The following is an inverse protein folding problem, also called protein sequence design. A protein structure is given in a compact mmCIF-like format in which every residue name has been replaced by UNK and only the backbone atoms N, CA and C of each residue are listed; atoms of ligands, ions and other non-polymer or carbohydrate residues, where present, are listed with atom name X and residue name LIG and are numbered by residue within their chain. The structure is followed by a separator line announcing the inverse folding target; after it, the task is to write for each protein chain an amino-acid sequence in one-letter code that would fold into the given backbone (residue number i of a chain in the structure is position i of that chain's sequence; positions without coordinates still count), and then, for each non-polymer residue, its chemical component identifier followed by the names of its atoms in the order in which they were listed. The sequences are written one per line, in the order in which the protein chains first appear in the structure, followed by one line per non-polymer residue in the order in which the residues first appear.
data_IF_009924572114
#
_entry.id   IF_009924572114
#
_cell.length_a   1.000
_cell.length_b   1.000
_cell.length_c   1.000
_cell.angle_alpha   90.00
_cell.angle_beta   90.00
_cell.angle_gamma   90.00
#
_symmetry.space_group_name_H-M   'P 1'
#
loop_
_entity.id
_entity.type
_entity.pdbx_description
1 polymer ?
#
# COMPACT_ATOMS: atom_id res chain seq x y z
N UNK A 1 -9.49 -12.60 -19.29
CA UNK A 1 -9.14 -11.71 -20.68
C UNK A 1 -7.92 -12.06 -20.98
N UNK A 2 -7.98 -12.90 -22.40
CA UNK A 2 -6.87 -13.82 -22.82
C UNK A 2 -5.92 -12.51 -24.08
N UNK A 3 -5.02 -12.92 -23.68
CA UNK A 3 -3.77 -12.12 -24.11
C UNK A 3 -3.38 -12.91 -25.30
N UNK A 4 -3.40 -12.14 -26.40
CA UNK A 4 -3.05 -13.53 -27.61
C UNK A 4 -1.58 -13.44 -27.63
N UNK A 5 -1.11 -14.62 -28.52
CA UNK A 5 0.50 -14.68 -28.34
C UNK A 5 1.07 -14.01 -29.09
N UNK A 6 0.67 -13.06 -29.98
CA UNK A 6 1.78 -11.96 -30.73
C UNK A 6 1.94 -10.56 -29.41
N UNK A 7 0.81 -10.57 -28.43
CA UNK A 7 1.19 -9.47 -27.61
C UNK A 7 1.87 -9.98 -26.53
N UNK A 8 2.15 -11.19 -26.18
CA UNK A 8 2.90 -11.90 -25.22
C UNK A 8 4.31 -11.56 -25.54
N UNK A 9 4.64 -11.85 -26.68
CA UNK A 9 5.69 -11.96 -27.53
C UNK A 9 6.21 -10.34 -27.40
N UNK A 10 5.33 -8.94 -28.05
CA UNK A 10 5.60 -8.09 -27.72
C UNK A 10 6.00 -7.02 -26.55
N UNK A 11 5.62 -8.14 -25.70
CA UNK A 11 5.95 -7.57 -23.95
C UNK A 11 7.22 -8.11 -23.47
N UNK A 12 7.38 -9.29 -24.21
CA UNK A 12 8.88 -10.10 -24.02
C UNK A 12 9.97 -9.54 -24.71
N UNK A 13 9.79 -8.84 -25.83
CA UNK A 13 10.58 -8.36 -26.58
C UNK A 13 11.02 -6.73 -25.82
N UNK A 14 9.99 -6.34 -25.66
CA UNK A 14 10.12 -4.62 -24.39
C UNK A 14 11.17 -5.00 -23.53
N UNK A 15 10.87 -5.95 -22.47
CA UNK A 15 11.42 -6.49 -21.13
C UNK A 15 13.04 -6.79 -21.68
N UNK A 16 13.30 -7.52 -22.76
CA UNK A 16 14.37 -7.51 -23.62
C UNK A 16 14.95 -6.32 -23.63
N UNK A 17 14.48 -5.19 -24.17
CA UNK A 17 15.30 -3.77 -24.21
C UNK A 17 15.62 -3.68 -23.31
N UNK A 18 15.36 -3.68 -22.07
CA UNK A 18 15.37 -3.21 -20.62
C UNK A 18 16.46 -4.22 -19.89
N UNK A 19 16.09 -5.39 -20.37
CA UNK A 19 16.65 -6.76 -19.79
C UNK A 19 17.66 -7.57 -20.66
N UNK A 20 18.62 -7.15 -21.20
CA UNK A 20 19.44 -7.74 -22.37
C UNK A 20 19.26 -9.47 -22.47
N UNK A 21 19.54 -9.65 -20.79
CA UNK A 21 20.15 -10.80 -20.61
C UNK A 21 19.32 -11.72 -19.43
N UNK A 22 17.87 -11.01 -19.51
CA UNK A 22 17.10 -11.55 -18.81
C UNK A 22 16.61 -13.16 -18.83
N UNK A 23 17.05 -14.24 -17.63
CA UNK A 23 16.54 -15.62 -18.03
C UNK A 23 15.23 -15.42 -17.54
N UNK A 24 14.49 -14.80 -16.85
CA UNK A 24 13.54 -14.96 -16.24
C UNK A 24 13.47 -13.88 -14.66
N UNK A 25 12.50 -14.22 -14.05
CA UNK A 25 12.14 -13.27 -12.46
C UNK A 25 13.26 -13.69 -11.74
N UNK A 26 13.57 -14.57 -11.82
CA UNK A 26 14.98 -14.45 -10.75
C UNK A 26 16.92 -14.26 -11.62
N UNK A 27 16.60 -13.54 -12.45
CA UNK A 27 17.96 -12.83 -12.94
C UNK A 27 17.97 -12.07 -12.00
N UNK A 28 19.04 -11.45 -11.49
CA UNK A 28 20.11 -10.67 -10.49
C UNK A 28 19.77 -9.39 -11.14
N UNK A 29 19.81 -8.27 -12.11
CA UNK A 29 19.64 -7.33 -12.42
C UNK A 29 18.16 -6.98 -12.42
N UNK A 30 17.26 -8.08 -13.18
CA UNK A 30 16.13 -7.71 -12.61
C UNK A 30 15.45 -7.75 -11.18
N UNK A 31 16.17 -8.56 -10.03
CA UNK A 31 15.36 -9.45 -8.94
C UNK A 31 16.64 -7.61 -8.45
N UNK A 32 17.57 -7.11 -8.41
CA UNK A 32 17.74 -6.13 -7.52
C UNK A 32 17.18 -4.54 -8.13
N UNK A 33 16.27 -4.79 -9.33
CA UNK A 33 15.90 -3.48 -9.88
C UNK A 33 14.18 -3.44 -9.62
N UNK A 34 13.64 -4.38 -9.70
CA UNK A 34 12.49 -4.61 -9.25
C UNK A 34 11.55 -5.36 -7.98
N UNK A 35 12.41 -6.10 -7.31
CA UNK A 35 11.84 -7.02 -6.13
C UNK A 35 12.90 -6.83 -4.91
N UNK A 36 14.10 -6.37 -5.30
CA UNK A 36 14.90 -6.71 -3.68
C UNK A 36 14.12 -5.50 -2.83
N UNK A 37 14.03 -3.95 -3.20
CA UNK A 37 13.76 -2.83 -2.72
C UNK A 37 12.27 -3.70 -2.12
N UNK A 38 11.07 -4.12 -3.13
CA UNK A 38 10.01 -4.42 -2.71
C UNK A 38 9.75 -5.35 -1.37
N UNK A 39 10.73 -6.31 -1.61
CA UNK A 39 10.99 -7.03 -0.46
C UNK A 39 11.58 -6.42 0.71
N UNK A 40 12.41 -5.52 0.74
CA UNK A 40 12.71 -4.99 1.88
C UNK A 40 11.84 -4.06 2.59
N UNK A 41 10.63 -3.49 1.46
CA UNK A 41 9.59 -2.53 2.37
C UNK A 41 8.86 -3.37 2.99
N UNK A 42 8.82 -4.96 2.53
CA UNK A 42 7.75 -5.77 2.62
C UNK A 42 8.08 -6.25 4.23
N UNK A 43 9.64 -6.49 4.81
CA UNK A 43 9.80 -6.31 5.82
C UNK A 43 9.77 -5.45 6.96
N UNK A 44 10.13 -3.94 6.31
CA UNK A 44 10.15 -2.77 6.99
C UNK A 44 8.51 -3.36 7.99
N UNK A 45 7.36 -3.36 6.45
CA UNK A 45 6.06 -3.32 7.21
C UNK A 45 5.54 -4.33 8.04
N UNK A 46 5.99 -5.64 7.70
CA UNK A 46 6.01 -6.76 8.79
C UNK A 46 6.48 -6.58 10.41
N UNK A 47 7.43 -5.65 10.66
CA UNK A 47 8.11 -4.85 11.68
C UNK A 47 7.42 -3.93 11.80
N UNK A 48 7.16 -3.02 11.71
CA UNK A 48 6.47 -1.54 12.09
C UNK A 48 4.98 -1.48 11.78
N UNK A 49 4.64 -2.68 10.74
CA UNK A 49 3.18 -2.36 11.32
C UNK A 49 2.83 -3.84 11.07
N UNK A 50 3.23 -4.51 12.28
CA UNK A 50 2.35 -6.12 12.79
C UNK A 50 1.66 -5.81 13.64
N UNK A 51 0.57 -6.96 13.92
CA UNK A 51 -0.57 -7.00 14.88
C UNK A 51 -0.55 -6.67 15.60
N UNK A 52 0.74 -7.16 16.25
CA UNK A 52 0.90 -6.97 17.46
C UNK A 52 1.78 -5.23 18.33
N UNK A 53 2.24 -4.70 17.18
CA UNK A 53 2.61 -3.74 17.34
C UNK A 53 1.77 -2.86 17.20
N UNK A 54 0.56 -2.78 16.02
CA UNK A 54 -0.64 -1.83 15.86
C UNK A 54 -1.84 -2.17 17.63
N UNK A 55 -1.55 -3.12 17.17
CA UNK A 55 -2.38 -3.35 18.28
C UNK A 55 -1.86 -2.68 20.08
N UNK A 56 -0.11 -2.98 20.37
CA UNK A 56 -0.35 -2.03 21.18
C UNK A 56 0.06 -0.64 21.21
N UNK A 57 0.00 -0.22 19.93
CA UNK A 57 -0.30 1.28 19.72
C UNK A 57 -1.44 2.21 19.81
N UNK A 58 -2.29 0.93 19.52
CA UNK A 58 -3.93 1.49 19.88
C UNK A 58 -4.11 1.48 21.70
N UNK A 59 -3.78 0.50 22.24
CA UNK A 59 -4.21 0.35 24.08
C UNK A 59 -3.01 1.16 24.44
N UNK A 60 -1.92 1.70 24.19
CA UNK A 60 -1.47 2.97 24.66
C UNK A 60 -1.79 4.09 24.01
N UNK A 61 -2.76 4.26 23.06
CA UNK A 61 -3.33 5.19 22.76
C UNK A 61 -1.85 5.88 21.44
N UNK A 62 -1.13 5.60 21.35
CA UNK A 62 -0.11 6.26 20.41
C UNK A 62 -0.07 6.41 19.08
N UNK A 63 -1.25 6.97 18.99
CA UNK A 63 -2.39 6.88 17.38
C UNK A 63 -1.14 8.16 16.84
N UNK A 64 -0.55 8.90 16.67
CA UNK A 64 0.47 9.44 16.05
C UNK A 64 1.87 8.72 15.69
N UNK A 65 1.81 7.92 16.76
CA UNK A 65 3.27 6.62 15.68
C UNK A 65 2.64 5.92 14.79
N UNK A 66 1.26 5.14 15.15
CA UNK A 66 0.72 5.17 14.45
C UNK A 66 0.66 5.27 13.08
N UNK A 67 0.56 6.32 13.12
CA UNK A 67 -0.21 7.71 11.39
C UNK A 67 1.70 7.53 10.82
N UNK A 68 2.46 7.95 12.01
CA UNK A 68 4.18 8.12 11.59
C UNK A 68 4.45 6.84 11.11
N UNK A 69 4.31 5.30 11.46
CA UNK A 69 4.59 3.92 10.84
C UNK A 69 3.62 3.89 9.54
N UNK A 70 2.64 4.31 9.14
CA UNK A 70 2.13 4.43 8.34
C UNK A 70 2.62 4.93 6.67
N UNK A 71 2.83 6.35 7.63
CA UNK A 71 3.57 7.41 6.37
C UNK A 71 5.23 7.17 6.05
N UNK A 72 5.79 6.73 7.04
CA UNK A 72 7.04 6.04 6.79
C UNK A 72 7.38 4.62 6.03
N UNK A 73 6.00 3.84 5.68
CA UNK A 73 5.92 2.37 4.99
C UNK A 73 5.44 3.21 3.47
N UNK A 74 4.25 3.85 3.60
CA UNK A 74 3.96 4.61 2.30
C UNK A 74 4.81 5.39 1.67
N UNK A 75 5.30 5.97 2.06
CA UNK A 75 7.11 6.22 1.77
C UNK A 75 8.14 5.81 1.25
N UNK A 76 8.28 4.43 1.97
CA UNK A 76 9.68 3.58 1.71
C UNK A 76 9.98 3.46 0.10
N UNK A 77 9.19 3.74 -0.73
CA UNK A 77 9.75 3.45 -1.94
C UNK A 77 8.06 3.69 -3.24
N UNK A 78 8.75 3.32 -4.29
CA UNK A 78 7.94 3.95 -5.27
C UNK A 78 6.71 3.32 -5.60
N UNK A 79 6.33 2.18 -4.85
CA UNK A 79 4.75 1.30 -4.94
C UNK A 79 3.93 2.31 -4.80
N UNK A 80 4.07 3.20 -4.25
CA UNK A 80 2.35 4.15 -4.26
C UNK A 80 2.59 5.70 -5.11
N UNK A 81 1.48 5.79 -5.51
CA UNK A 81 1.63 7.02 -6.20
C UNK A 81 1.59 8.34 -5.14
N UNK A 82 3.04 9.01 -5.11
CA UNK A 82 3.27 10.23 -4.19
C UNK A 82 3.56 11.69 -4.87
N UNK A 83 3.39 12.21 -6.15
CA UNK A 83 3.76 12.98 -6.92
C UNK A 83 2.68 14.22 -5.99
N UNK A 84 1.48 13.54 -5.59
CA UNK A 84 1.05 14.91 -4.53
C UNK A 84 0.67 14.57 -3.69
N UNK A 85 1.17 14.49 -2.23
CA UNK A 85 0.83 14.27 -0.64
C UNK A 85 -0.12 14.47 -0.62
N UNK A 86 -0.93 15.16 -0.56
CA UNK A 86 -2.47 15.49 -0.40
C UNK A 86 -3.26 15.06 -0.98
N UNK A 87 -3.08 14.24 -2.38
CA UNK A 87 -4.04 14.27 -3.32
C UNK A 87 -3.54 12.34 -4.04
N UNK A 88 -2.45 11.76 -3.11
CA UNK A 88 -2.38 10.64 -3.29
C UNK A 88 -2.79 9.74 -2.71
N UNK A 89 -1.85 8.38 -2.80
CA UNK A 89 -2.57 7.24 -1.51
C UNK A 89 -2.44 7.41 -0.29
N UNK A 90 -1.72 8.49 0.27
CA UNK A 90 -1.76 8.77 1.81
C UNK A 90 -2.39 10.46 2.04
N UNK A 91 -3.09 10.48 1.18
CA UNK A 91 -3.79 11.78 1.41
C UNK A 91 -4.67 11.95 2.84
N UNK A 92 -5.53 10.68 2.84
CA UNK A 92 -5.95 10.15 4.47
C UNK A 92 -5.42 10.86 5.34
N UNK A 93 -4.57 10.56 5.86
CA UNK A 93 -3.16 10.59 6.61
C UNK A 93 -3.07 12.24 7.24
N UNK A 94 -3.33 12.85 5.94
CA UNK A 94 -3.19 14.09 6.25
C UNK A 94 -4.41 15.29 6.32
N UNK A 95 -5.43 14.91 6.74
CA UNK A 95 -6.53 15.20 6.85
C UNK A 95 -6.18 16.14 8.30
N UNK A 96 -6.66 17.58 8.21
CA UNK A 96 -6.62 18.53 9.50
C UNK A 96 -7.12 17.81 10.28
N UNK A 97 -8.37 17.49 9.99
CA UNK A 97 -9.54 17.07 10.99
C UNK A 97 -9.57 15.32 11.12
N UNK A 98 -8.67 14.69 10.63
CA UNK A 98 -8.28 13.28 10.89
C UNK A 98 -8.82 12.86 12.91
N UNK A 99 -9.56 12.08 12.56
CA UNK A 99 -9.88 11.58 14.04
C UNK A 99 -8.77 10.22 14.10
N UNK A 100 -8.04 10.68 14.83
CA UNK A 100 -6.86 9.72 14.72
C UNK A 100 -6.86 8.47 15.14
N UNK A 101 -7.96 8.01 16.81
CA UNK A 101 -8.34 7.35 17.06
C UNK A 101 -9.43 6.18 16.23
N UNK A 102 -10.31 7.27 15.95
CA UNK A 102 -10.97 5.98 15.21
C UNK A 102 -10.42 5.60 13.83
N UNK A 103 -9.35 6.45 13.14
CA UNK A 103 -8.71 6.13 11.68
C UNK A 103 -7.89 4.48 12.22
N UNK A 104 -7.36 4.69 13.68
CA UNK A 104 -6.14 3.78 13.45
C UNK A 104 -6.82 2.33 14.01
N UNK A 105 -8.18 2.58 14.51
CA UNK A 105 -9.24 1.54 14.89
C UNK A 105 -9.49 1.02 13.05
N UNK A 106 -9.77 1.71 12.65
CA UNK A 106 -10.59 1.53 11.31
C UNK A 106 -9.39 0.52 10.35
N UNK A 107 -8.50 1.28 10.35
CA UNK A 107 -7.03 0.65 9.88
C UNK A 107 -6.46 -0.91 10.25
N UNK A 108 -6.45 -1.04 11.75
CA UNK A 108 -6.21 -2.15 12.46
C UNK A 108 -7.31 -3.21 11.99
N UNK A 109 -8.44 -2.85 11.74
CA UNK A 109 -9.84 -3.84 11.55
C UNK A 109 -9.91 -4.36 9.95
N UNK A 110 -8.86 -3.22 8.77
CA UNK A 110 -8.88 -3.11 7.73
C UNK A 110 -7.98 -3.84 7.36
N UNK A 111 -6.56 -4.38 8.06
CA UNK A 111 -5.37 -5.26 7.85
C UNK A 111 -5.64 -6.42 8.56
N UNK A 112 -6.06 -6.58 9.93
CA UNK A 112 -5.79 -7.28 11.17
C UNK A 112 -7.38 -8.11 11.77
N UNK A 113 -8.33 -7.61 10.94
CA UNK A 113 -9.88 -7.69 11.22
C UNK A 113 -9.92 -9.59 11.43
N UNK A 114 -11.28 -9.78 12.07
CA UNK A 114 -11.18 -10.88 11.80
C UNK A 114 -11.98 -11.32 10.76
N UNK A 115 -12.51 -10.63 9.90
CA UNK A 115 -13.20 -10.42 8.96
C UNK A 115 -12.75 -10.99 7.56
N UNK A 116 -13.56 -11.71 6.20
CA UNK A 116 -12.87 -12.07 5.20
C UNK A 116 -12.42 -10.58 4.43
N UNK A 117 -11.15 -10.55 3.94
CA UNK A 117 -10.78 -9.58 3.58
C UNK A 117 -11.80 -8.24 2.54
N UNK A 118 -12.20 -8.95 1.61
CA UNK A 118 -13.09 -8.47 1.10
C UNK A 118 -14.01 -7.46 1.56
N UNK A 119 -14.67 -8.12 3.28
CA UNK A 119 -15.23 -7.53 3.95
C UNK A 119 -15.06 -6.00 4.61
N UNK A 120 -13.62 -6.75 5.37
CA UNK A 120 -12.69 -5.47 5.84
C UNK A 120 -12.41 -4.15 4.84
N UNK A 121 -12.32 -4.50 3.78
CA UNK A 121 -12.01 -3.48 2.48
C UNK A 121 -13.36 -2.16 2.55
N UNK A 122 -14.50 -3.39 2.37
CA UNK A 122 -15.76 -2.97 2.49
C UNK A 122 -16.22 -2.07 3.48
N UNK A 123 -16.18 -2.24 4.90
CA UNK A 123 -16.13 -1.48 5.75
C UNK A 123 -15.45 -0.73 6.11
N UNK A 124 -13.87 0.00 5.51
CA UNK A 124 -12.94 0.54 5.33
C UNK A 124 -13.27 1.55 4.83
N UNK A 125 -13.87 1.27 3.22
CA UNK A 125 -14.01 2.40 2.03
C UNK A 125 -15.53 2.82 2.28
N UNK A 126 -16.47 2.07 2.64
CA UNK A 126 -18.10 2.58 2.83
C UNK A 126 -17.98 2.68 4.15
N UNK A 127 -18.08 2.51 5.40
CA UNK A 127 -18.34 3.09 6.62
C UNK A 127 -17.19 4.38 7.35
N UNK A 128 -16.04 4.03 7.17
CA UNK A 128 -14.85 4.94 7.75
C UNK A 128 -14.77 6.04 6.78
N UNK A 129 -13.99 5.47 5.19
CA UNK A 129 -13.66 6.91 4.14
C UNK A 129 -14.39 7.93 3.76
N UNK A 130 -16.05 7.05 3.37
CA UNK A 130 -16.90 7.38 3.03
C UNK A 130 -17.81 8.93 4.35
N UNK A 131 -17.93 8.16 5.02
CA UNK A 131 -18.90 9.17 6.14
C UNK A 131 -17.74 9.79 6.89
N UNK A 132 -16.51 10.66 6.53
CA UNK A 132 -15.51 11.42 7.18
C UNK A 132 -15.33 12.05 5.73
N UNK A 133 -14.84 13.77 5.55
CA UNK A 133 -14.52 14.04 4.73
C UNK A 133 -12.96 13.62 4.38
N UNK A 134 -12.89 12.70 3.17
CA UNK A 134 -11.44 12.20 2.24
C UNK A 134 -11.96 12.83 1.14
N UNK A 135 -11.00 14.01 0.51
CA UNK A 135 -11.04 14.10 -0.41
C UNK A 135 -11.37 12.63 -1.19
N UNK A 136 -12.37 12.62 -2.15
CA UNK A 136 -12.86 11.82 -2.85
C UNK A 136 -12.85 12.94 -4.21
N UNK A 137 -11.84 12.73 -5.12
CA UNK A 137 -11.85 12.87 -6.60
C UNK A 137 -11.82 11.62 -7.63
N UNK A 138 -12.57 11.64 -8.26
CA UNK A 138 -12.81 10.34 -9.63
C UNK A 138 -11.60 10.06 -10.00
N UNK A 139 -11.14 8.83 -9.56
CA UNK A 139 -9.99 8.33 -10.87
C UNK A 139 -11.69 7.72 -11.55
N UNK A 140 -11.96 7.87 -12.81
CA UNK A 140 -12.11 6.98 -13.64
C UNK A 140 -11.36 6.55 -14.32
N UNK A 141 -11.46 5.15 -14.11
CA UNK A 141 -10.82 4.29 -15.39
C UNK A 141 -11.22 4.04 -16.21
#
# INVERSE_FOLDING_TARGET
MDLSKQKVKELVELLHKWYPKWKGFSDLEFMEDEVSYKKATIEKAKELLSKKELKRLIDEKKFDEFIERLDTIGKDNNLLWRSVPMKGDLGILYQPELDRPSFCNAMFDLLYGERPSHTRLKNFVGDYAKRKPVPHEHYAI
#
